data_IF_608001421488
#
_entry.id   IF_608001421488
#
_cell.length_a   1.000
_cell.length_b   1.000
_cell.length_c   1.000
_cell.angle_alpha   90.00
_cell.angle_beta   90.00
_cell.angle_gamma   90.00
#
_symmetry.space_group_name_H-M   'P 1'
#
loop_
_entity.id
_entity.type
_entity.pdbx_description
1 polymer ?
#
# COMPACT_ATOMS: atom_id res chain seq x y z
N UNK A 1 22.65 -52.38 -54.96
CA UNK A 1 22.10 -50.62 -55.23
C UNK A 1 21.11 -50.03 -55.24
N UNK A 2 20.42 -49.63 -54.19
CA UNK A 2 18.84 -49.05 -54.50
C UNK A 2 19.13 -47.83 -55.29
N UNK A 3 18.24 -47.94 -56.35
CA UNK A 3 18.00 -46.72 -57.38
C UNK A 3 16.77 -45.55 -56.56
N UNK A 4 17.54 -44.52 -56.53
CA UNK A 4 16.26 -43.17 -55.33
C UNK A 4 15.53 -42.89 -57.14
N UNK A 5 13.88 -43.11 -56.33
CA UNK A 5 13.37 -42.56 -57.00
C UNK A 5 13.21 -40.77 -56.74
N UNK A 6 12.95 -40.76 -58.28
CA UNK A 6 13.27 -39.27 -58.59
C UNK A 6 11.70 -38.38 -58.30
N UNK A 7 11.07 -37.75 -57.44
CA UNK A 7 9.99 -37.50 -57.52
C UNK A 7 9.90 -35.96 -57.87
N UNK A 8 8.92 -35.53 -58.92
CA UNK A 8 8.77 -34.46 -59.73
C UNK A 8 7.23 -34.01 -59.14
N UNK A 9 7.80 -32.47 -59.03
CA UNK A 9 6.47 -31.56 -58.95
C UNK A 9 5.91 -30.77 -59.78
N UNK A 10 4.59 -30.31 -60.23
CA UNK A 10 4.61 -29.22 -60.87
C UNK A 10 4.92 -27.99 -60.40
N UNK A 11 4.96 -26.78 -61.20
CA UNK A 11 5.07 -25.37 -61.11
C UNK A 11 4.08 -25.23 -59.97
N UNK A 12 3.43 -25.32 -60.01
CA UNK A 12 2.04 -24.59 -59.38
C UNK A 12 1.86 -25.50 -57.82
N UNK A 13 2.13 -26.90 -57.57
CA UNK A 13 2.66 -27.86 -56.43
C UNK A 13 4.03 -26.39 -55.80
N UNK A 14 4.92 -26.72 -55.96
CA UNK A 14 5.99 -25.58 -55.91
C UNK A 14 5.63 -24.32 -55.40
N UNK A 15 4.95 -23.89 -56.11
CA UNK A 15 4.54 -22.26 -55.87
C UNK A 15 3.61 -22.66 -54.21
N UNK A 16 2.81 -23.32 -54.30
CA UNK A 16 1.61 -23.55 -52.94
C UNK A 16 2.90 -24.00 -52.13
N UNK A 17 3.78 -24.76 -52.20
CA UNK A 17 4.30 -25.02 -51.10
C UNK A 17 5.43 -24.10 -50.20
N UNK A 18 5.93 -23.12 -50.86
CA UNK A 18 6.75 -22.10 -50.73
C UNK A 18 6.06 -21.20 -49.80
N UNK A 19 4.45 -20.47 -51.07
CA UNK A 19 3.74 -20.04 -50.25
C UNK A 19 3.33 -20.63 -48.60
N UNK A 20 2.80 -22.07 -48.89
CA UNK A 20 2.58 -22.26 -47.30
C UNK A 20 3.95 -22.52 -46.63
N UNK A 21 5.29 -22.37 -46.71
CA UNK A 21 6.25 -22.09 -46.34
C UNK A 21 6.35 -20.66 -45.22
N UNK A 22 6.17 -19.94 -46.63
CA UNK A 22 6.43 -18.26 -45.86
C UNK A 22 5.29 -17.95 -45.06
N UNK A 23 3.96 -18.53 -44.99
CA UNK A 23 2.81 -18.38 -43.77
C UNK A 23 3.07 -18.90 -42.82
N UNK A 24 3.73 -20.10 -42.89
CA UNK A 24 4.20 -21.11 -41.25
C UNK A 24 5.76 -20.25 -40.95
N UNK A 25 6.16 -19.70 -41.26
CA UNK A 25 7.18 -18.31 -41.38
C UNK A 25 6.96 -17.72 -40.35
N UNK A 26 5.87 -16.97 -40.89
CA UNK A 26 4.79 -15.27 -40.59
C UNK A 26 4.22 -16.00 -39.24
N UNK A 27 3.28 -16.98 -39.08
CA UNK A 27 2.87 -17.52 -37.89
C UNK A 27 3.85 -17.37 -36.58
N UNK A 28 4.86 -18.61 -36.85
CA UNK A 28 6.01 -18.69 -35.91
C UNK A 28 6.35 -17.62 -35.16
N UNK A 29 6.79 -16.03 -36.32
CA UNK A 29 7.09 -15.46 -35.54
C UNK A 29 6.27 -14.08 -34.86
N UNK A 30 4.86 -14.42 -35.60
CA UNK A 30 3.90 -13.61 -35.11
C UNK A 30 3.91 -14.37 -33.45
N UNK A 31 3.85 -15.33 -33.72
CA UNK A 31 3.71 -16.19 -32.24
C UNK A 31 4.61 -15.85 -30.87
N UNK A 32 6.07 -16.00 -31.54
CA UNK A 32 7.21 -15.17 -30.75
C UNK A 32 6.96 -14.25 -30.22
N UNK A 33 6.38 -13.09 -31.07
CA UNK A 33 6.06 -11.78 -30.53
C UNK A 33 4.87 -11.44 -29.71
N UNK A 34 3.96 -12.34 -29.88
CA UNK A 34 3.26 -12.27 -28.85
C UNK A 34 3.28 -12.91 -27.57
N UNK A 35 3.63 -14.32 -27.16
CA UNK A 35 4.69 -14.34 -26.37
C UNK A 35 5.77 -13.64 -25.55
N UNK A 36 6.71 -12.96 -25.93
CA UNK A 36 7.47 -11.60 -25.71
C UNK A 36 6.94 -10.85 -25.42
N UNK A 37 5.59 -9.98 -26.22
CA UNK A 37 4.55 -9.32 -25.13
C UNK A 37 4.10 -9.52 -24.47
N UNK A 38 3.40 -10.61 -23.86
CA UNK A 38 2.47 -11.64 -23.02
C UNK A 38 3.77 -11.36 -21.85
N UNK A 39 4.75 -11.59 -21.55
CA UNK A 39 5.89 -12.12 -20.96
C UNK A 39 5.98 -10.65 -20.27
N UNK A 40 5.94 -9.23 -21.33
CA UNK A 40 6.33 -8.34 -20.88
C UNK A 40 5.14 -7.50 -20.23
N UNK A 41 3.77 -7.81 -20.32
CA UNK A 41 2.86 -7.24 -19.73
C UNK A 41 2.48 -8.23 -18.64
N UNK A 42 3.10 -9.66 -18.37
CA UNK A 42 3.41 -10.15 -16.99
C UNK A 42 4.06 -9.31 -15.87
N UNK A 43 5.00 -8.89 -16.56
CA UNK A 43 6.53 -8.78 -15.74
C UNK A 43 6.15 -7.13 -15.62
N UNK A 44 5.55 -6.32 -16.19
CA UNK A 44 5.01 -5.13 -15.93
C UNK A 44 3.95 -4.94 -14.87
N UNK A 45 2.78 -5.90 -14.86
CA UNK A 45 1.86 -5.84 -13.63
C UNK A 45 2.23 -6.45 -12.32
N UNK A 46 3.61 -7.13 -12.74
CA UNK A 46 3.88 -7.88 -11.39
C UNK A 46 4.61 -7.28 -10.45
N UNK A 47 5.52 -5.62 -11.20
CA UNK A 47 6.23 -4.78 -11.11
C UNK A 47 5.07 -3.67 -10.27
N UNK A 48 4.70 -3.34 -10.68
CA UNK A 48 3.16 -2.87 -10.50
C UNK A 48 2.22 -3.07 -9.27
N UNK A 49 1.89 -4.46 -9.01
CA UNK A 49 1.47 -5.23 -7.84
C UNK A 49 2.28 -4.63 -6.26
N UNK A 50 3.67 -5.14 -7.02
CA UNK A 50 4.79 -4.34 -6.05
C UNK A 50 4.66 -3.34 -5.38
N UNK A 51 4.68 -2.38 -6.50
CA UNK A 51 5.00 -1.25 -5.94
C UNK A 51 3.74 -0.51 -5.22
N UNK A 52 2.26 -0.82 -5.44
CA UNK A 52 0.83 -0.90 -4.88
C UNK A 52 0.90 -1.27 -3.36
N UNK A 53 1.83 -2.46 -3.41
CA UNK A 53 1.88 -3.15 -1.90
C UNK A 53 2.47 -2.18 -1.25
N UNK A 54 3.72 -2.07 -1.71
CA UNK A 54 4.88 -1.04 -0.91
C UNK A 54 4.03 0.18 -0.46
N UNK A 55 3.67 0.78 -1.64
CA UNK A 55 3.06 2.08 -1.70
C UNK A 55 1.25 1.68 -0.24
N UNK A 56 1.04 1.24 -0.07
CA UNK A 56 -0.21 0.67 0.66
C UNK A 56 0.59 0.41 2.06
N UNK A 57 1.50 -0.21 2.41
CA UNK A 57 1.83 -0.92 3.83
C UNK A 57 2.77 0.52 4.03
N UNK A 58 3.05 1.48 3.43
CA UNK A 58 3.92 2.79 3.51
C UNK A 58 2.71 3.61 4.84
N UNK A 59 1.53 3.74 3.21
CA UNK A 59 0.19 4.28 3.82
C UNK A 59 0.01 3.99 5.29
N UNK A 60 -0.02 2.70 5.73
CA UNK A 60 -0.79 1.97 6.80
C UNK A 60 0.48 2.41 8.01
N UNK A 61 1.46 2.30 7.89
CA UNK A 61 2.30 2.80 8.91
C UNK A 61 2.35 4.23 9.02
N UNK A 62 2.42 5.10 7.83
CA UNK A 62 1.92 6.40 8.82
C UNK A 62 0.32 6.57 9.16
N UNK A 63 -0.51 5.85 8.90
CA UNK A 63 -1.40 6.10 9.47
C UNK A 63 -1.65 6.09 11.26
N UNK A 64 -1.25 4.61 11.09
CA UNK A 64 -0.70 4.17 12.44
C UNK A 64 0.02 4.71 13.20
N UNK A 65 1.11 5.88 13.11
CA UNK A 65 1.85 6.20 13.31
C UNK A 65 1.46 7.83 13.72
N UNK A 66 0.31 8.18 12.66
CA UNK A 66 -0.53 9.84 13.46
C UNK A 66 -1.56 9.43 14.84
N UNK A 67 -2.33 8.37 14.34
CA UNK A 67 -3.09 8.09 15.08
C UNK A 67 -2.44 8.16 16.57
N UNK A 68 -1.15 7.12 16.71
CA UNK A 68 -0.69 6.82 18.23
C UNK A 68 -0.27 7.95 18.16
N UNK A 69 0.29 9.21 17.82
CA UNK A 69 0.35 10.38 17.91
C UNK A 69 -0.80 11.34 18.76
N UNK A 70 -1.98 11.26 18.20
CA UNK A 70 -2.83 11.92 18.34
C UNK A 70 -3.42 11.44 20.03
N UNK A 71 -3.40 10.18 19.84
CA UNK A 71 -4.40 9.24 21.29
C UNK A 71 -3.14 9.46 22.49
N UNK A 72 -1.45 9.63 22.33
CA UNK A 72 -0.68 10.34 23.26
C UNK A 72 -1.12 11.93 23.59
N UNK A 73 -1.33 12.61 22.42
CA UNK A 73 -1.44 14.16 22.87
C UNK A 73 -2.67 14.16 23.46
N UNK A 74 -4.17 13.33 22.93
CA UNK A 74 -5.42 13.60 24.03
C UNK A 74 -5.07 12.93 25.14
N UNK A 75 -4.31 11.94 25.23
CA UNK A 75 -3.88 11.61 26.83
C UNK A 75 -2.72 12.49 27.48
N UNK A 76 -2.28 13.31 27.33
CA UNK A 76 -1.50 14.37 27.72
C UNK A 76 -2.11 15.11 28.53
N UNK A 77 -3.50 15.88 27.12
CA UNK A 77 -4.35 16.74 27.67
C UNK A 77 -5.31 16.21 28.77
N UNK A 78 -6.11 15.33 28.48
CA UNK A 78 -7.21 14.21 29.79
C UNK A 78 -5.45 14.60 31.14
N UNK A 79 -4.99 13.83 31.07
CA UNK A 79 -3.75 14.22 32.34
C UNK A 79 -3.54 15.53 32.96
N UNK A 80 -3.47 16.56 31.97
CA UNK A 80 -2.64 17.84 32.33
C UNK A 80 -4.50 18.65 33.00
N UNK A 81 -5.58 18.35 32.43
CA UNK A 81 -7.02 18.45 32.92
C UNK A 81 -7.14 17.76 34.17
N UNK A 82 -6.84 16.50 34.42
CA UNK A 82 -6.57 16.14 35.92
C UNK A 82 -6.46 16.57 37.08
N UNK A 83 -4.97 17.10 36.29
CA UNK A 83 -3.87 17.79 37.13
C UNK A 83 -4.60 19.11 37.81
N UNK A 84 -5.35 19.99 36.81
CA UNK A 84 -5.81 21.03 37.25
C UNK A 84 -7.11 21.36 37.88
N UNK A 85 -7.92 20.14 37.75
CA UNK A 85 -8.93 19.69 38.55
C UNK A 85 -8.56 20.02 40.33
N UNK A 86 -7.66 18.48 40.27
CA UNK A 86 -7.48 18.49 41.71
C UNK A 86 -6.38 19.88 42.09
N UNK A 87 -6.00 20.27 41.95
CA UNK A 87 -5.31 21.40 41.60
C UNK A 87 -6.37 22.60 42.23
N UNK A 88 -7.60 23.15 41.65
CA UNK A 88 -8.65 24.19 41.57
C UNK A 88 -9.23 23.40 43.61
N UNK A 89 -9.44 21.91 43.10
CA UNK A 89 -10.03 21.23 43.95
C UNK A 89 -9.59 21.94 45.87
N UNK A 90 -8.08 21.71 45.94
CA UNK A 90 -7.15 21.75 47.16
C UNK A 90 -7.39 24.13 46.87
N UNK A 91 -7.39 24.32 45.87
CA UNK A 91 -7.39 25.71 46.16
C UNK A 91 -8.85 26.18 46.72
N UNK A 92 -10.01 26.01 46.23
CA UNK A 92 -11.18 25.82 47.14
C UNK A 92 -11.55 25.53 48.86
N UNK A 93 -10.90 24.28 48.74
CA UNK A 93 -10.59 24.07 49.94
C UNK A 93 -9.74 24.73 51.35
N UNK A 94 -8.81 25.06 50.70
CA UNK A 94 -7.76 26.07 51.10
C UNK A 94 -8.29 27.83 51.72
N UNK A 95 -9.86 28.30 50.46
CA UNK A 95 -10.32 29.37 50.30
C UNK A 95 -11.18 29.38 51.68
N UNK A 96 -11.71 28.36 51.41
CA UNK A 96 -12.99 28.33 52.37
C UNK A 96 -12.32 27.78 53.89
N UNK A 97 -11.53 27.19 54.15
CA UNK A 97 -10.80 27.17 55.28
C UNK A 97 -10.19 28.16 55.72
N UNK A 98 -9.56 29.18 55.14
CA UNK A 98 -8.66 30.53 55.70
C UNK A 98 -10.26 31.31 55.95
N UNK A 99 -11.08 31.65 55.11
CA UNK A 99 -12.03 32.10 55.51
C UNK A 99 -13.19 31.85 57.20
N UNK A 100 -13.45 30.60 56.82
CA UNK A 100 -13.61 30.23 58.34
C UNK A 100 -12.82 30.38 59.50
N UNK A 101 -11.50 29.88 59.60
CA UNK A 101 -10.44 30.63 60.25
C UNK A 101 -10.32 31.59 60.85
N UNK A 102 -10.88 32.54 59.76
CA UNK A 102 -10.54 34.46 59.37
C UNK A 102 -11.96 34.87 61.15
N UNK A 103 -13.24 33.82 60.05
CA UNK A 103 -13.85 34.40 60.59
C UNK A 103 -14.33 33.76 62.79
N UNK A 104 -13.74 32.66 62.86
CA UNK A 104 -14.17 32.23 63.80
C UNK A 104 -12.90 32.64 64.92
N UNK A 105 -12.07 33.15 64.34
CA UNK A 105 -10.86 34.47 64.99
C UNK A 105 -11.80 35.40 65.73
N UNK A 106 -12.14 36.06 64.94
CA UNK A 106 -12.57 37.57 65.04
C UNK A 106 -14.28 37.84 65.73
N UNK A 107 -14.97 36.68 65.91
CA UNK A 107 -16.40 36.50 66.41
C UNK A 107 -16.30 36.36 68.17
N UNK A 108 -14.98 35.42 68.58
CA UNK A 108 -14.51 35.35 69.69
C UNK A 108 -13.63 36.05 70.37
N UNK A 109 -13.34 37.10 70.01
CA UNK A 109 -12.55 38.81 71.10
C UNK A 109 -13.65 39.76 70.74
#
# INVERSE_FOLDING_TARGET
>A
MSESSKVTLSVEELINLTAHAATQEQLNDTRKELDQKIEAVRHDLSDKIEAVRNELKSDIQGVRNELKSDIQGVRNEVSSLKNLIIATAFAMIATVAGAAFWVGSHITA
#
